data_IF_393823827656
#
_entry.id   IF_393823827656
#
_cell.length_a   1.000
_cell.length_b   1.000
_cell.length_c   1.000
_cell.angle_alpha   90.00
_cell.angle_beta   90.00
_cell.angle_gamma   90.00
#
_symmetry.space_group_name_H-M   'P 1'
#
loop_
_entity.id
_entity.type
_entity.pdbx_description
1 polymer ?
#
# COMPACT_ATOMS: atom_id res chain seq x y z
N UNK A 1 49.51 28.27 -15.46
CA UNK A 1 49.61 26.56 -15.66
C UNK A 1 47.74 25.84 -16.04
N UNK A 2 48.00 24.58 -16.80
CA UNK A 2 47.13 24.45 -18.02
C UNK A 2 45.55 24.71 -17.22
N UNK A 3 44.66 24.77 -18.42
CA UNK A 3 42.74 24.64 -18.07
C UNK A 3 43.13 23.34 -18.13
N UNK A 4 41.67 23.14 -17.78
CA UNK A 4 40.87 21.51 -17.80
C UNK A 4 39.30 21.77 -17.82
N UNK A 5 38.58 21.76 -19.25
CA UNK A 5 37.10 21.92 -19.83
C UNK A 5 37.30 20.56 -20.51
N UNK A 6 36.63 19.59 -19.92
CA UNK A 6 35.96 18.67 -20.90
C UNK A 6 34.08 18.49 -20.92
N UNK A 7 33.44 18.95 -20.40
CA UNK A 7 32.51 18.68 -21.65
C UNK A 7 31.83 16.78 -21.19
N UNK A 8 30.25 16.77 -21.24
CA UNK A 8 29.51 15.95 -20.95
C UNK A 8 27.56 16.73 -20.90
N UNK A 9 27.45 17.64 -21.23
CA UNK A 9 26.08 17.64 -22.44
C UNK A 9 24.67 17.29 -21.95
N UNK A 10 24.20 18.36 -22.27
CA UNK A 10 22.62 17.58 -22.80
C UNK A 10 21.16 17.38 -22.03
N UNK A 11 21.10 18.75 -21.05
CA UNK A 11 19.80 18.75 -21.02
C UNK A 11 18.83 18.99 -22.15
N UNK A 12 17.74 18.29 -22.39
CA UNK A 12 17.04 18.43 -23.01
C UNK A 12 15.65 17.10 -23.20
N UNK A 13 14.55 17.71 -22.76
CA UNK A 13 13.28 17.49 -23.43
C UNK A 13 12.85 16.46 -23.64
N UNK A 14 11.26 15.87 -23.02
CA UNK A 14 10.00 16.60 -23.12
C UNK A 14 9.64 15.87 -24.40
N UNK A 15 8.44 15.01 -24.19
CA UNK A 15 7.33 14.89 -25.25
C UNK A 15 7.59 13.62 -26.35
N UNK A 16 7.12 12.99 -26.63
CA UNK A 16 7.00 12.13 -27.61
C UNK A 16 5.72 10.71 -27.80
N UNK A 17 4.72 11.36 -27.27
CA UNK A 17 3.11 10.23 -27.43
C UNK A 17 3.04 10.33 -28.83
N UNK A 18 3.03 9.23 -29.57
CA UNK A 18 2.38 8.81 -30.66
C UNK A 18 2.49 7.12 -30.97
N UNK A 19 1.92 6.33 -30.90
CA UNK A 19 0.76 6.13 -32.17
C UNK A 19 1.37 5.05 -33.37
N UNK A 20 1.40 4.18 -33.18
CA UNK A 20 1.13 3.61 -34.54
C UNK A 20 0.57 2.07 -34.51
N UNK A 21 -0.75 1.83 -34.54
CA UNK A 21 -1.41 1.07 -34.53
C UNK A 21 -1.63 0.35 -35.95
N UNK A 22 -1.02 -0.69 -35.83
CA UNK A 22 -0.99 -2.21 -37.10
C UNK A 22 -2.76 -2.30 -36.94
N UNK A 23 -3.52 -2.17 -38.07
CA UNK A 23 -4.53 -2.54 -38.10
C UNK A 23 -4.43 -3.83 -39.73
N UNK A 24 -5.33 -4.95 -38.35
CA UNK A 24 -5.34 -6.43 -39.25
C UNK A 24 -7.16 -6.45 -39.04
N UNK A 25 -8.21 -6.37 -39.93
CA UNK A 25 -9.08 -7.00 -40.09
C UNK A 25 -10.31 -7.80 -39.32
N UNK A 26 -11.64 -6.85 -39.92
CA UNK A 26 -12.37 -7.85 -39.88
C UNK A 26 -13.40 -8.25 -38.56
N UNK A 27 -14.07 -7.42 -37.69
CA UNK A 27 -15.65 -7.42 -37.49
C UNK A 27 -16.45 -6.92 -37.06
N UNK A 28 -17.48 -6.06 -37.42
CA UNK A 28 -18.40 -5.45 -37.47
C UNK A 28 -19.20 -5.04 -36.02
N UNK A 29 -19.26 -4.22 -35.13
CA UNK A 29 -19.71 -4.17 -34.12
C UNK A 29 -21.21 -4.07 -34.25
N UNK A 30 -22.36 -5.36 -34.46
CA UNK A 30 -23.62 -5.26 -34.34
C UNK A 30 -23.60 -5.12 -32.36
N UNK A 31 -24.64 -3.96 -32.23
CA UNK A 31 -24.95 -2.95 -31.28
C UNK A 31 -25.77 -4.26 -30.53
N UNK A 32 -25.93 -4.76 -29.74
CA UNK A 32 -26.76 -5.21 -28.53
C UNK A 32 -27.82 -4.26 -28.06
N UNK A 33 -29.32 -4.21 -28.29
CA UNK A 33 -30.05 -3.45 -28.04
C UNK A 33 -30.32 -3.94 -26.83
N UNK A 34 -29.84 -3.12 -25.58
CA UNK A 34 -30.03 -3.32 -23.98
C UNK A 34 -31.14 -3.09 -23.31
N UNK A 35 -32.10 -3.81 -23.56
CA UNK A 35 -33.28 -3.60 -22.63
C UNK A 35 -33.55 -4.53 -21.68
N UNK A 36 -32.52 -4.06 -20.72
CA UNK A 36 -32.05 -4.58 -18.91
C UNK A 36 -33.59 -4.15 -17.98
N UNK A 37 -34.33 -4.40 -17.82
CA UNK A 37 -35.55 -3.89 -16.89
C UNK A 37 -34.45 -4.27 -15.18
N UNK A 38 -34.41 -3.20 -14.51
CA UNK A 38 -33.72 -3.30 -13.10
C UNK A 38 -34.65 -4.59 -12.44
N UNK A 39 -33.72 -5.23 -12.34
CA UNK A 39 -33.54 -6.25 -11.28
C UNK A 39 -33.29 -5.77 -9.85
N UNK A 40 -34.30 -5.62 -9.08
CA UNK A 40 -34.01 -5.29 -7.82
C UNK A 40 -33.56 -6.79 -6.98
N UNK A 41 -31.89 -6.19 -6.85
CA UNK A 41 -31.57 -7.20 -6.06
C UNK A 41 -31.87 -7.67 -4.66
N UNK A 42 -32.22 -8.87 -4.59
CA UNK A 42 -33.03 -8.94 -3.05
C UNK A 42 -31.88 -8.27 -1.79
N UNK A 43 -32.97 -7.69 -0.92
CA UNK A 43 -31.92 -6.95 0.47
C UNK A 43 -31.29 -8.65 0.84
N UNK A 44 -29.57 -8.12 1.19
CA UNK A 44 -29.18 -9.04 1.78
C UNK A 44 -29.30 -9.98 3.20
N UNK A 45 -29.70 -11.29 3.14
CA UNK A 45 -29.94 -11.95 4.00
C UNK A 45 -28.75 -11.55 5.34
N UNK A 46 -29.53 -11.22 6.92
CA UNK A 46 -28.42 -10.72 7.53
C UNK A 46 -27.60 -12.21 7.98
N UNK A 47 -28.03 -13.15 7.48
CA UNK A 47 -27.56 -15.04 7.92
C UNK A 47 -25.96 -14.94 7.36
N UNK A 48 -26.20 -14.07 6.07
CA UNK A 48 -24.68 -13.56 5.07
C UNK A 48 -23.57 -13.30 5.95
N UNK A 49 -24.12 -12.19 6.48
CA UNK A 49 -23.20 -11.10 7.30
C UNK A 49 -22.59 -12.27 8.45
N UNK A 50 -23.50 -12.62 8.95
CA UNK A 50 -22.60 -13.74 10.33
C UNK A 50 -21.99 -14.57 9.52
N UNK A 51 -21.82 -15.00 8.74
CA UNK A 51 -21.00 -16.36 7.74
C UNK A 51 -19.42 -15.85 8.02
N UNK A 52 -19.72 -14.55 7.86
CA UNK A 52 -18.02 -13.89 7.33
C UNK A 52 -17.43 -13.34 8.72
N UNK A 53 -18.12 -13.57 10.01
CA UNK A 53 -17.54 -13.94 11.28
C UNK A 53 -16.88 -14.51 11.39
N UNK A 54 -16.91 -16.18 11.40
CA UNK A 54 -16.41 -17.21 11.51
C UNK A 54 -15.03 -17.60 10.41
N UNK A 55 -14.78 -16.40 10.32
CA UNK A 55 -13.06 -16.94 9.10
C UNK A 55 -11.97 -17.16 9.97
N UNK A 56 -11.90 -18.38 9.79
CA UNK A 56 -10.40 -18.71 10.95
C UNK A 56 -9.56 -18.12 10.73
N UNK A 57 -8.58 -17.43 11.57
CA UNK A 57 -7.68 -16.72 11.54
C UNK A 57 -6.93 -17.51 10.72
N UNK A 58 -5.68 -17.20 9.40
CA UNK A 58 -5.13 -17.63 8.91
C UNK A 58 -4.00 -17.89 10.03
N UNK A 59 -3.99 -19.24 10.19
CA UNK A 59 -2.30 -19.66 11.30
C UNK A 59 -0.98 -19.41 10.60
N UNK A 60 -0.47 -18.49 11.48
CA UNK A 60 0.56 -17.98 10.67
C UNK A 60 1.51 -19.06 10.30
N UNK A 61 1.61 -19.42 9.13
CA UNK A 61 2.54 -20.52 8.33
C UNK A 61 3.49 -20.14 8.84
N UNK A 62 4.60 -20.47 9.40
CA UNK A 62 6.02 -20.21 9.53
C UNK A 62 6.46 -20.50 8.42
N UNK A 63 7.29 -19.43 7.85
CA UNK A 63 8.08 -18.92 6.59
C UNK A 63 9.38 -19.79 6.47
N UNK A 64 9.36 -20.57 5.36
CA UNK A 64 10.37 -21.57 5.30
C UNK A 64 11.67 -20.86 4.89
N UNK A 65 12.26 -20.29 5.78
CA UNK A 65 13.86 -19.71 5.70
C UNK A 65 14.92 -20.38 4.71
N UNK A 66 14.97 -19.59 3.50
CA UNK A 66 15.94 -20.07 2.96
C UNK A 66 17.38 -19.80 3.43
N UNK A 67 18.79 -20.90 2.86
CA UNK A 67 19.67 -20.21 3.46
C UNK A 67 20.15 -18.77 3.84
N UNK A 68 19.85 -18.30 4.94
CA UNK A 68 19.85 -17.18 5.10
C UNK A 68 21.43 -16.17 4.67
N UNK A 69 21.26 -15.38 3.72
CA UNK A 69 22.63 -14.08 4.24
C UNK A 69 21.86 -13.17 5.19
N UNK A 70 23.13 -12.70 5.90
CA UNK A 70 23.06 -11.86 7.27
C UNK A 70 21.80 -11.03 7.23
N UNK A 71 21.76 -10.51 5.81
CA UNK A 71 20.51 -9.23 5.60
C UNK A 71 19.22 -10.19 5.52
N UNK A 72 19.13 -11.17 4.83
CA UNK A 72 17.78 -11.72 4.77
C UNK A 72 17.18 -11.97 6.06
N UNK A 73 18.21 -12.58 6.98
CA UNK A 73 17.86 -13.35 8.49
C UNK A 73 17.36 -12.05 9.15
N UNK A 74 17.72 -11.28 9.11
CA UNK A 74 17.63 -9.90 10.21
C UNK A 74 16.10 -9.27 9.38
N UNK A 75 16.07 -9.70 8.29
CA UNK A 75 14.75 -9.05 7.65
C UNK A 75 13.30 -9.58 8.26
N UNK A 76 13.70 -11.29 8.11
CA UNK A 76 13.04 -12.33 8.47
C UNK A 76 12.46 -11.80 9.91
N UNK A 77 13.81 -11.95 11.20
CA UNK A 77 13.39 -11.68 11.89
C UNK A 77 12.44 -9.72 12.87
N UNK A 78 12.58 -9.03 11.33
CA UNK A 78 11.29 -8.20 11.59
C UNK A 78 10.28 -8.81 11.48
N UNK A 79 10.32 -9.21 10.46
CA UNK A 79 8.61 -9.55 10.10
C UNK A 79 8.17 -10.94 11.49
N UNK A 80 8.94 -11.59 11.42
CA UNK A 80 8.42 -12.70 12.27
C UNK A 80 7.34 -11.83 13.54
N UNK A 81 8.36 -10.75 14.17
CA UNK A 81 7.85 -10.05 15.21
C UNK A 81 6.89 -9.14 14.82
N UNK A 82 6.57 -8.91 13.46
CA UNK A 82 5.49 -8.31 13.04
C UNK A 82 4.05 -8.88 12.85
N UNK A 83 4.21 -9.97 12.50
CA UNK A 83 3.71 -11.43 12.28
C UNK A 83 3.14 -11.52 14.04
N UNK A 84 3.43 -11.70 14.45
CA UNK A 84 3.06 -11.76 15.82
C UNK A 84 2.56 -10.88 16.38
N UNK A 85 2.77 -9.61 16.66
CA UNK A 85 2.33 -8.35 17.05
C UNK A 85 0.80 -7.69 16.67
N UNK A 86 0.47 -8.23 14.80
CA UNK A 86 -0.51 -7.98 14.53
C UNK A 86 -1.44 -8.88 15.11
N UNK A 87 -0.92 -10.26 14.77
CA UNK A 87 -1.61 -11.55 15.42
C UNK A 87 -2.45 -11.39 17.08
N UNK A 88 -1.14 -10.85 17.81
CA UNK A 88 -1.86 -10.59 19.12
C UNK A 88 -3.00 -9.35 19.14
N UNK A 89 -2.87 -8.64 18.32
CA UNK A 89 -3.63 -7.26 18.08
C UNK A 89 -4.99 -7.24 17.19
N UNK A 90 -4.86 -8.53 16.38
CA UNK A 90 -6.12 -9.20 15.67
C UNK A 90 -7.03 -9.85 16.75
N UNK A 91 -6.29 -10.95 17.49
CA UNK A 91 -7.13 -11.70 18.28
C UNK A 91 -7.53 -10.81 20.06
N UNK A 92 -6.93 -9.46 20.23
CA UNK A 92 -7.55 -8.54 20.92
C UNK A 92 -8.83 -7.78 20.24
N UNK A 93 -8.57 -7.45 19.05
CA UNK A 93 -9.73 -6.63 17.94
C UNK A 93 -11.07 -7.63 17.89
N UNK A 94 -11.16 -9.22 17.63
CA UNK A 94 -12.11 -9.67 17.24
C UNK A 94 -12.64 -9.66 18.42
N UNK A 95 -11.69 -10.03 20.03
CA UNK A 95 -12.83 -9.60 21.46
C UNK A 95 -13.32 -8.87 21.81
N UNK A 96 -13.27 -7.48 20.56
CA UNK A 96 -13.62 -6.31 21.17
C UNK A 96 -15.23 -5.84 20.75
N UNK A 97 -15.90 -5.39 21.50
CA UNK A 97 -17.28 -5.15 21.33
C UNK A 97 -17.75 -3.60 21.39
N UNK A 98 -16.84 -2.91 22.04
CA UNK A 98 -16.92 -1.34 21.75
C UNK A 98 -16.09 -1.02 20.81
N UNK A 99 -17.28 -0.33 19.79
CA UNK A 99 -16.54 0.54 18.32
C UNK A 99 -15.60 1.32 18.89
N UNK A 100 -15.38 1.93 19.62
CA UNK A 100 -14.21 2.94 19.84
C UNK A 100 -13.08 2.53 20.46
N UNK A 101 -13.15 1.43 21.17
CA UNK A 101 -11.76 0.53 21.50
C UNK A 101 -11.65 -0.08 20.23
N UNK A 102 -12.78 -1.16 18.95
CA UNK A 102 -12.13 -1.43 18.26
C UNK A 102 -11.17 -0.72 17.45
N UNK A 103 -11.68 0.70 16.90
CA UNK A 103 -11.14 1.98 16.33
C UNK A 103 -9.46 1.82 17.10
N UNK A 104 -9.36 1.94 17.99
CA UNK A 104 -8.12 2.29 18.62
C UNK A 104 -7.21 0.79 18.83
N UNK A 105 -7.49 -0.41 18.69
CA UNK A 105 -7.03 -1.43 18.35
C UNK A 105 -6.42 -1.46 16.97
N UNK A 106 -7.43 -1.12 16.16
CA UNK A 106 -6.97 -1.06 14.46
C UNK A 106 -6.10 0.49 14.49
N UNK A 107 -6.06 1.34 15.08
CA UNK A 107 -4.96 2.09 14.22
C UNK A 107 -3.57 1.70 15.33
N UNK A 108 -3.47 0.83 16.63
CA UNK A 108 -2.83 -0.19 17.02
C UNK A 108 -2.27 -0.98 15.52
N UNK A 109 -2.77 -1.10 15.01
CA UNK A 109 -2.00 -2.22 14.03
C UNK A 109 -1.23 -1.63 12.96
N UNK A 110 -2.13 -0.37 12.57
CA UNK A 110 -1.29 0.33 11.70
C UNK A 110 -0.26 0.87 11.88
N UNK A 111 -0.05 1.22 13.46
CA UNK A 111 0.87 1.71 13.89
C UNK A 111 2.07 0.30 13.96
N UNK A 112 2.20 -0.70 14.48
CA UNK A 112 2.87 -1.66 14.11
C UNK A 112 3.56 -2.11 12.78
N UNK A 113 2.48 -1.84 11.70
CA UNK A 113 2.89 -2.08 10.13
C UNK A 113 4.07 -1.17 9.99
N UNK A 114 3.33 0.10 9.69
CA UNK A 114 4.28 1.00 9.85
C UNK A 114 5.80 1.31 10.47
N UNK A 115 5.83 1.26 11.87
CA UNK A 115 6.97 0.76 12.29
C UNK A 115 7.95 -0.41 11.95
N UNK A 116 6.96 -1.61 11.35
CA UNK A 116 8.02 -2.91 10.84
C UNK A 116 8.42 -2.49 10.02
N UNK A 117 8.08 -1.28 8.64
CA UNK A 117 7.90 -0.97 7.77
C UNK A 117 9.48 -0.08 7.64
N UNK A 118 9.30 0.94 8.70
CA UNK A 118 10.70 1.43 9.12
C UNK A 118 11.70 0.62 9.48
N UNK A 119 11.74 -0.01 10.17
CA UNK A 119 12.64 -1.04 10.81
C UNK A 119 13.42 -2.00 9.23
N UNK A 120 12.16 -2.04 8.58
CA UNK A 120 13.27 -3.11 7.66
C UNK A 120 14.07 -2.14 6.60
N UNK A 121 13.77 -0.61 6.35
CA UNK A 121 14.25 0.29 5.66
C UNK A 121 15.65 0.63 5.95
N UNK A 122 15.63 0.62 7.36
CA UNK A 122 16.81 0.40 8.47
C UNK A 122 17.86 -0.57 8.61
N UNK A 123 17.37 -1.99 8.52
CA UNK A 123 18.00 -2.75 8.42
C UNK A 123 18.74 -2.76 6.68
N UNK A 124 18.02 -2.37 6.00
CA UNK A 124 18.71 -2.35 4.69
C UNK A 124 19.48 -1.42 4.25
N UNK A 125 19.17 -0.28 4.72
CA UNK A 125 20.59 0.71 4.51
C UNK A 125 21.35 0.38 5.38
N UNK A 126 21.69 -0.19 6.67
CA UNK A 126 22.49 -0.54 7.06
C UNK A 126 23.84 -1.73 6.22
N UNK A 127 23.12 -2.45 5.84
CA UNK A 127 23.62 -3.56 4.87
C UNK A 127 24.35 -2.40 3.35
N UNK A 128 23.55 -1.89 3.18
CA UNK A 128 23.73 -0.99 1.96
C UNK A 128 25.19 0.16 2.40
N UNK A 129 24.87 0.58 3.70
CA UNK A 129 26.46 1.33 4.13
C UNK A 129 27.48 0.04 4.12
N UNK A 130 27.09 -0.45 4.43
CA UNK A 130 28.53 -2.04 4.96
C UNK A 130 29.27 -2.27 3.23
N UNK A 131 28.31 -2.76 2.20
CA UNK A 131 28.63 -3.01 1.20
C UNK A 131 29.00 -1.72 0.20
N UNK A 132 29.36 -0.36 0.94
CA UNK A 132 29.73 0.65 0.62
C UNK A 132 28.89 1.42 -0.90
N UNK A 133 27.41 1.00 -0.86
CA UNK A 133 26.59 1.30 -1.44
C UNK A 133 26.03 2.97 -0.96
N UNK A 134 26.84 3.81 -0.64
CA UNK A 134 26.51 4.86 0.22
C UNK A 134 25.11 5.51 -0.55
N UNK A 135 25.00 5.90 -1.49
CA UNK A 135 23.71 6.83 -2.32
C UNK A 135 22.74 5.59 -2.12
N UNK A 136 22.41 4.56 -2.02
CA UNK A 136 21.35 3.63 -2.00
C UNK A 136 21.06 3.77 -0.45
N UNK A 137 21.91 4.29 0.67
CA UNK A 137 21.91 3.97 1.91
C UNK A 137 21.38 5.39 2.08
N UNK A 138 21.89 6.46 1.09
CA UNK A 138 20.90 8.02 1.76
C UNK A 138 19.26 7.85 0.85
N UNK A 139 19.62 6.72 -0.19
CA UNK A 139 17.94 6.70 -0.74
C UNK A 139 16.78 6.06 0.88
N UNK A 140 17.49 5.15 1.13
CA UNK A 140 16.49 4.39 2.15
C UNK A 140 16.67 5.00 3.38
N UNK A 141 17.27 6.06 3.47
CA UNK A 141 17.08 7.19 5.04
C UNK A 141 16.52 8.08 4.68
N UNK A 142 16.30 8.39 3.53
CA UNK A 142 15.44 9.49 2.89
C UNK A 142 14.19 9.22 2.85
N UNK A 143 13.33 8.11 2.40
CA UNK A 143 12.18 6.85 2.61
C UNK A 143 11.71 6.71 4.02
N UNK A 144 12.92 6.68 5.00
CA UNK A 144 12.40 6.76 6.58
C UNK A 144 11.93 7.95 6.79
N UNK A 145 12.55 8.85 6.25
CA UNK A 145 12.40 10.31 6.79
C UNK A 145 11.16 10.59 5.84
N UNK A 146 11.14 10.38 4.92
CA UNK A 146 9.23 10.70 4.60
C UNK A 146 8.20 9.84 5.14
N UNK A 147 8.32 8.32 5.98
CA UNK A 147 7.31 7.65 6.17
C UNK A 147 7.46 8.33 7.43
N UNK A 148 8.06 8.90 8.30
CA UNK A 148 8.38 8.80 9.74
C UNK A 148 7.52 10.71 9.97
N UNK A 149 7.82 11.88 8.93
CA UNK A 149 7.49 12.74 8.68
C UNK A 149 6.23 12.79 9.49
N UNK A 150 5.57 13.93 10.57
CA UNK A 150 4.58 14.01 11.20
C UNK A 150 3.60 14.05 9.49
N UNK A 151 2.70 12.98 9.18
CA UNK A 151 1.44 14.04 8.47
C UNK A 151 0.29 14.87 9.06
N UNK A 152 1.09 15.62 8.32
CA UNK A 152 -0.49 17.35 8.38
C UNK A 152 -1.48 16.38 8.10
N UNK A 153 -2.30 16.78 9.12
CA UNK A 153 -3.86 17.08 9.32
C UNK A 153 -4.48 16.72 8.02
N UNK A 154 -4.83 16.26 6.94
CA UNK A 154 -5.70 16.27 5.73
C UNK A 154 -6.54 17.61 6.35
N UNK A 155 -6.42 18.86 6.16
CA UNK A 155 -7.43 19.96 6.03
C UNK A 155 -8.78 19.13 5.28
N UNK A 156 -9.58 19.27 5.98
CA UNK A 156 -11.32 18.93 6.01
C UNK A 156 -11.42 19.72 4.25
N UNK A 157 -11.53 18.09 3.62
CA UNK A 157 -11.82 18.63 2.03
C UNK A 157 -13.23 19.09 2.15
N UNK A 158 -13.55 20.45 2.42
CA UNK A 158 -14.77 21.03 2.13
C UNK A 158 -15.68 20.60 1.32
N UNK A 159 -16.60 19.65 1.71
CA UNK A 159 -17.31 18.80 0.85
C UNK A 159 -18.42 20.03 0.20
N UNK A 160 -18.65 20.60 -1.30
CA UNK A 160 -19.47 20.88 -1.44
C UNK A 160 -20.84 21.02 -1.11
N UNK A 161 -22.03 21.85 -0.55
CA UNK A 161 -22.72 21.58 0.00
C UNK A 161 -23.96 21.37 -1.37
N UNK A 162 -24.61 20.16 -1.09
CA UNK A 162 -25.43 19.72 -2.22
C UNK A 162 -25.97 21.18 -2.98
N UNK A 163 -26.10 21.39 -4.00
CA UNK A 163 -27.04 22.54 -4.36
C UNK A 163 -28.43 22.17 -4.21
N UNK A 164 -29.49 23.04 -3.38
CA UNK A 164 -30.91 22.83 -3.07
C UNK A 164 -31.22 23.07 -4.85
N UNK A 165 -31.91 21.86 -5.08
CA UNK A 165 -32.99 21.39 -5.88
C UNK A 165 -34.15 22.16 -6.14
N UNK A 166 -34.38 23.27 -6.17
CA UNK A 166 -35.68 24.37 -5.81
C UNK A 166 -36.64 23.59 -6.73
N UNK A 167 -37.76 22.39 -6.19
CA UNK A 167 -38.99 21.79 -6.61
C UNK A 167 -39.96 22.89 -6.65
N UNK A 168 -40.25 23.69 -7.39
CA UNK A 168 -41.16 24.31 -7.74
C UNK A 168 -42.94 23.33 -7.12
#
# INVERSE_FOLDING_TARGET
>A
MRPCACFFASLALVAGLSATAAVAAESGPVLPTLTGAPTQAPLGDPAAVRALEALPLPKAAARQRPAATPLLSELFDVLDREDAQVAALQAELARTADPMAALAVQRRIEKVKQDSEVELLRVQATHARAAGKSALAAQLDAAIAELTAPRAAHEPVERPAPAREDVR
#
